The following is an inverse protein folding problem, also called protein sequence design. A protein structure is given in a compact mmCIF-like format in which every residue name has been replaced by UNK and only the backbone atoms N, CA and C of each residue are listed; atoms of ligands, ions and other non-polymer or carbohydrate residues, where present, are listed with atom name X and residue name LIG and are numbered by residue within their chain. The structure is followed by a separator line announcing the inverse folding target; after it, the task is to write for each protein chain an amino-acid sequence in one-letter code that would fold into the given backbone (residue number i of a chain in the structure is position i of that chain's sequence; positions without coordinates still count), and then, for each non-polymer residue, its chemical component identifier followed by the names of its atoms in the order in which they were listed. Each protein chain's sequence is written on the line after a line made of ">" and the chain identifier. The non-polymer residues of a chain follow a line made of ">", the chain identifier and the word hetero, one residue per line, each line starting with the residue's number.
data_IF_264136716423
#
_entry.id   IF_264136716423
#
_cell.length_a   1.000
_cell.length_b   1.000
_cell.length_c   1.000
_cell.angle_alpha   90.00
_cell.angle_beta   90.00
_cell.angle_gamma   90.00
#
_symmetry.space_group_name_H-M   'P 1'
#
loop_
_entity.id
_entity.type
_entity.pdbx_description
1 polymer ?
#
# COMPACT_ATOMS: atom_id res chain seq x y z
N UNK A 1 -10.30 8.10 0.81
CA UNK A 1 -9.70 7.74 -0.09
C UNK A 1 -8.69 6.22 0.08
N UNK A 2 -7.90 5.86 -0.94
CA UNK A 2 -7.60 4.48 -0.93
C UNK A 2 -5.90 4.84 -0.89
N UNK A 3 -4.88 3.31 -0.69
CA UNK A 3 -3.54 3.35 -0.83
C UNK A 3 -2.71 2.60 -1.27
N UNK A 4 -1.71 2.46 -1.62
CA UNK A 4 -0.74 1.48 -1.71
C UNK A 4 -0.16 1.94 -0.95
N UNK A 5 0.47 0.23 -0.34
CA UNK A 5 1.34 0.27 0.88
C UNK A 5 2.56 -0.89 0.21
N UNK A 6 4.22 -0.17 -0.14
CA UNK A 6 5.00 -1.13 -0.90
C UNK A 6 5.71 -1.88 0.65
N UNK A 7 6.00 -3.37 0.49
CA UNK A 7 6.62 -3.44 1.54
C UNK A 7 7.88 -5.04 0.76
N UNK A 8 9.24 -4.40 1.35
CA UNK A 8 10.18 -5.58 0.95
C UNK A 8 10.09 -6.83 1.80
N UNK A 9 9.76 -8.19 1.12
CA UNK A 9 9.00 -9.29 1.06
C UNK A 9 9.86 -10.63 2.16
N UNK A 10 11.10 -9.78 2.23
CA UNK A 10 12.47 -10.16 3.03
C UNK A 10 11.99 -9.70 4.25
N UNK A 11 11.68 -8.35 4.60
CA UNK A 11 11.56 -8.00 6.13
C UNK A 11 10.42 -7.86 6.24
N UNK A 12 8.85 -7.97 5.71
CA UNK A 12 7.58 -8.10 6.24
C UNK A 12 6.70 -8.50 4.16
N UNK A 13 6.72 -9.35 3.99
CA UNK A 13 5.19 -9.98 3.46
C UNK A 13 3.95 -10.04 3.62
N UNK A 14 3.04 -9.79 2.86
CA UNK A 14 1.72 -10.15 2.75
C UNK A 14 1.77 -11.34 3.44
N UNK A 15 2.05 -12.46 3.55
CA UNK A 15 2.20 -14.10 4.00
C UNK A 15 1.97 -13.51 5.34
N UNK A 16 3.26 -12.62 6.12
CA UNK A 16 3.36 -12.48 7.53
C UNK A 16 1.82 -11.49 7.80
N UNK A 17 1.65 -10.61 7.14
CA UNK A 17 0.31 -9.53 7.14
C UNK A 17 -0.67 -11.27 7.88
N UNK A 18 -0.93 -12.02 7.06
CA UNK A 18 -2.06 -13.01 6.91
C UNK A 18 -2.26 -13.83 8.10
N UNK A 19 -0.54 -14.10 8.51
CA UNK A 19 -0.12 -14.71 9.47
C UNK A 19 -0.80 -13.86 11.04
N UNK A 20 -0.03 -12.39 10.84
CA UNK A 20 -0.38 -11.93 12.07
C UNK A 20 -1.67 -11.40 11.92
N UNK A 21 -2.74 -11.09 11.15
CA UNK A 21 -4.16 -10.37 11.17
C UNK A 21 -4.18 -8.96 10.69
N UNK A 22 -3.27 -8.56 11.63
CA UNK A 22 -3.00 -6.95 11.81
C UNK A 22 -1.40 -6.66 12.22
N UNK A 23 -1.29 -5.11 12.13
CA UNK A 23 0.13 -4.75 12.10
C UNK A 23 -0.04 -3.15 12.26
N UNK A 24 0.79 -2.79 13.31
CA UNK A 24 1.28 -1.20 12.72
C UNK A 24 2.41 -1.15 11.51
N UNK A 25 1.93 0.04 11.08
CA UNK A 25 2.68 0.20 9.56
C UNK A 25 3.57 1.37 10.10
N UNK A 26 4.88 1.19 10.28
CA UNK A 26 5.94 1.93 10.69
C UNK A 26 6.96 1.91 9.83
N UNK A 27 8.09 2.57 10.31
CA UNK A 27 9.88 2.62 9.60
C UNK A 27 9.87 3.34 8.14
N UNK A 28 8.49 4.12 7.94
CA UNK A 28 8.59 4.88 6.93
C UNK A 28 8.96 6.28 7.23
N UNK A 29 10.40 6.90 6.13
CA UNK A 29 10.88 8.05 6.52
C UNK A 29 11.23 9.11 5.04
N UNK A 30 10.67 8.48 3.96
CA UNK A 30 10.56 9.90 3.17
C UNK A 30 9.11 10.28 3.68
N UNK A 31 9.51 12.57 3.58
CA UNK A 31 8.78 12.92 3.62
C UNK A 31 7.33 12.58 3.48
N UNK A 32 7.15 12.32 1.86
CA UNK A 32 5.78 12.54 1.14
C UNK A 32 5.10 11.06 1.58
N UNK A 33 5.99 9.67 1.58
CA UNK A 33 5.06 8.91 2.18
C UNK A 33 4.63 9.31 3.86
N UNK A 34 5.61 9.87 4.89
CA UNK A 34 5.09 10.19 6.19
C UNK A 34 3.91 10.98 6.24
N UNK A 35 4.11 12.28 4.95
CA UNK A 35 2.57 12.70 4.91
C UNK A 35 1.44 12.03 4.39
N UNK A 36 1.80 11.39 3.37
CA UNK A 36 0.68 10.29 3.15
C UNK A 36 -0.01 9.16 4.22
N UNK A 37 0.87 8.61 5.12
CA UNK A 37 0.27 8.07 6.26
C UNK A 37 -0.15 8.89 7.29
N UNK A 38 -0.12 10.17 7.86
CA UNK A 38 -0.56 11.27 8.62
C UNK A 38 -2.47 11.19 7.73
N UNK A 39 -2.60 11.68 6.28
CA UNK A 39 -3.67 11.29 6.15
C UNK A 39 -4.60 10.56 5.98
N UNK A 40 -4.03 9.22 6.39
CA UNK A 40 -4.79 8.12 5.96
C UNK A 40 -6.18 7.86 7.22
N UNK A 41 -7.06 7.69 6.71
CA UNK A 41 -8.45 7.62 8.04
C UNK A 41 -8.65 6.35 8.44
N UNK A 42 -9.56 5.55 9.53
CA UNK A 42 -9.65 4.29 9.58
C UNK A 42 -10.95 4.03 8.55
N UNK A 43 -11.10 2.55 8.45
CA UNK A 43 -11.63 2.57 7.08
C UNK A 43 -11.13 2.95 5.16
N UNK A 44 -9.74 3.44 4.97
CA UNK A 44 -9.65 3.37 3.74
C UNK A 44 -9.15 2.09 3.34
N UNK A 45 -8.73 2.31 2.40
CA UNK A 45 -8.63 0.82 1.64
C UNK A 45 -7.10 0.51 1.33
N UNK A 46 -6.40 -0.64 1.03
CA UNK A 46 -4.98 -0.89 1.00
C UNK A 46 -4.83 -1.63 -0.01
N UNK A 47 -3.93 -1.48 -0.55
CA UNK A 47 -3.12 -2.27 -1.43
C UNK A 47 -1.78 -2.84 -0.91
N UNK A 48 -1.37 -4.01 -1.01
CA UNK A 48 -0.17 -4.23 -0.34
C UNK A 48 0.65 -4.94 -1.84
N UNK A 49 2.02 -3.82 -1.64
CA UNK A 49 2.44 -4.30 -2.83
C UNK A 49 4.17 -5.06 -2.43
N UNK A 50 4.46 -6.19 -3.48
CA UNK A 50 5.23 -6.74 -2.68
C UNK A 50 6.51 -6.12 -3.51
N UNK A 51 7.68 -5.48 -3.39
CA UNK A 51 8.71 -4.92 -3.65
C UNK A 51 10.28 -6.29 -4.20
N UNK A 52 11.09 -6.24 -4.49
CA UNK A 52 11.95 -7.33 -4.98
C UNK A 52 11.78 -8.03 -6.69
N UNK A 53 11.71 -9.33 -6.50
CA UNK A 53 11.90 -9.97 -7.48
C UNK A 53 10.29 -9.92 -8.02
N UNK A 54 9.29 -10.22 -7.43
CA UNK A 54 7.95 -9.31 -7.53
C UNK A 54 7.38 -8.58 -8.14
N UNK A 55 7.47 -7.51 -7.52
CA UNK A 55 7.11 -6.16 -8.16
C UNK A 55 5.36 -6.28 -8.48
N UNK A 56 4.63 -6.79 -7.60
CA UNK A 56 3.11 -6.73 -7.51
C UNK A 56 2.84 -6.05 -6.65
N UNK A 57 1.05 -6.05 -6.93
CA UNK A 57 0.31 -5.72 -6.08
C UNK A 57 -0.18 -7.46 -5.64
N UNK A 58 0.03 -7.60 -4.05
CA UNK A 58 -0.29 -9.00 -3.79
C UNK A 58 -1.44 -9.36 -3.15
N UNK A 59 -2.07 -8.48 -2.29
CA UNK A 59 -3.73 -8.90 -1.84
C UNK A 59 -3.93 -7.16 -1.04
N UNK A 60 -4.73 -7.16 -0.30
CA UNK A 60 -5.13 -5.96 -0.04
C UNK A 60 -5.40 -5.80 1.66
N UNK A 61 -5.71 -4.67 2.48
CA UNK A 61 -5.69 -4.69 3.71
C UNK A 61 -6.58 -2.98 3.71
N UNK A 62 -6.85 -3.47 5.42
CA UNK A 62 -7.81 -1.85 5.92
C UNK A 62 -7.12 -1.18 6.27
N UNK A 63 -7.68 0.22 6.80
CA UNK A 63 -6.78 1.42 8.21
C UNK A 63 -7.86 0.75 9.15
N UNK A 64 -7.37 0.47 10.32
CA UNK A 64 -7.79 0.44 11.93
C UNK A 64 -7.72 1.68 12.53
N UNK A 65 -6.35 2.11 12.77
CA UNK A 65 -6.60 3.30 13.63
C UNK A 65 -5.12 4.47 12.59
N UNK A 66 -5.14 5.49 13.05
CA UNK A 66 -3.99 6.22 12.80
C UNK A 66 -3.50 7.13 13.92
N UNK A 67 -2.61 6.77 14.57
CA UNK A 67 -2.27 7.79 15.51
C UNK A 67 -0.79 9.07 14.83
N UNK A 68 -1.24 9.87 14.90
CA UNK A 68 -0.30 10.97 14.45
C UNK A 68 0.34 11.87 15.00
N UNK A 69 0.15 11.39 16.78
CA UNK A 69 0.74 12.24 18.10
C UNK A 69 2.02 12.81 17.81
N UNK A 70 2.62 11.80 16.81
CA UNK A 70 4.28 12.03 16.53
C UNK A 70 4.05 12.91 14.77
N UNK A 71 3.90 13.81 14.45
CA UNK A 71 3.53 13.59 13.03
C UNK A 71 4.70 13.38 11.98
N UNK A 72 6.08 13.43 12.86
CA UNK A 72 7.11 12.75 11.94
C UNK A 72 6.94 11.29 11.58
N UNK A 73 6.81 10.44 12.78
CA UNK A 73 6.38 9.19 12.88
C UNK A 73 5.10 8.63 13.05
N UNK A 74 3.82 8.97 11.84
CA UNK A 74 2.83 8.04 12.25
C UNK A 74 2.64 7.17 12.49
N UNK A 75 2.04 6.39 13.17
CA UNK A 75 1.80 4.79 13.39
C UNK A 75 0.27 4.46 13.04
N UNK A 76 0.65 3.77 11.83
CA UNK A 76 -1.04 3.17 10.74
C UNK A 76 -1.00 1.66 11.42
N UNK A 77 -2.47 1.96 12.54
CA UNK A 77 -2.48 0.02 12.29
C UNK A 77 -3.53 -0.04 11.15
N UNK A 78 -2.98 -1.24 10.49
CA UNK A 78 -3.90 -1.87 9.36
C UNK A 78 -4.23 -3.32 9.78
N UNK A 79 -5.58 -3.91 9.19
CA UNK A 79 -6.03 -5.10 9.34
C UNK A 79 -5.98 -5.69 7.95
N UNK A 80 -5.68 -6.89 8.01
CA UNK A 80 -5.65 -8.06 6.17
C UNK A 80 -6.75 -7.99 5.88
N UNK A 81 -6.87 -7.96 4.52
CA UNK A 81 -7.94 -7.94 3.49
C UNK A 81 -8.35 -9.38 2.95
N UNK A 82 -8.29 -9.68 1.86
CA UNK A 82 -7.73 -10.67 1.27
C UNK A 82 -6.54 -10.29 0.31
N UNK A 83 -6.45 -11.71 -0.02
CA UNK A 83 -5.30 -12.10 -1.09
C UNK A 83 -5.33 -12.30 -2.27
N UNK A 84 -4.91 -11.45 -3.55
CA UNK A 84 -5.26 -11.27 -4.82
C UNK A 84 -5.48 -13.10 -5.45
N UNK A 85 -6.47 -12.93 -6.63
CA UNK A 85 -6.20 -14.72 -6.89
C UNK A 85 -5.45 -14.19 -8.12
N UNK A 86 -4.67 -13.37 -8.83
CA UNK A 86 -3.80 -13.55 -9.49
C UNK A 86 -2.85 -12.04 -9.04
N UNK A 87 -1.88 -11.98 -8.89
CA UNK A 87 -1.11 -10.99 -8.58
C UNK A 87 -1.18 -9.53 -9.59
N UNK A 88 -0.94 -8.43 -9.13
CA UNK A 88 -0.91 -7.24 -10.63
C UNK A 88 0.73 -6.76 -10.35
N UNK A 89 1.20 -7.29 -11.76
CA UNK A 89 2.57 -6.52 -11.68
C UNK A 89 2.78 -5.49 -11.75
N UNK A 90 4.27 -4.86 -11.74
CA UNK A 90 4.52 -3.84 -11.90
C UNK A 90 4.55 -3.50 -13.68
N UNK A 91 4.99 -4.08 -14.58
CA UNK A 91 5.08 -4.24 -15.91
C UNK A 91 3.34 -3.98 -16.13
N UNK A 92 2.16 -4.38 -15.85
CA UNK A 92 0.62 -4.14 -16.27
C UNK A 92 0.63 -3.33 -15.40
N UNK A 93 0.77 -2.49 -14.07
CA UNK A 93 0.48 -1.55 -13.89
C UNK A 93 0.90 -0.14 -15.21
N UNK A 94 2.31 -0.31 -15.03
CA UNK A 94 2.94 0.92 -16.08
C UNK A 94 2.69 0.49 -17.35
N UNK A 95 1.65 -0.28 -17.83
CA UNK A 95 1.13 -0.47 -19.45
C UNK A 95 -0.22 0.48 -19.41
N UNK A 96 -1.07 0.31 -17.85
CA UNK A 96 -2.22 0.41 -17.76
C UNK A 96 -2.29 2.49 -17.69
N UNK A 97 -3.55 2.84 -18.88
CA UNK A 97 -3.64 4.25 -18.72
C UNK A 97 -3.79 4.78 -17.57
N UNK A 98 -4.63 3.92 -16.36
CA UNK A 98 -5.00 4.94 -15.59
C UNK A 98 -3.73 4.66 -14.13
N UNK A 99 -2.42 4.80 -14.45
CA UNK A 99 -1.21 5.01 -13.84
C UNK A 99 -0.15 6.07 -14.74
N UNK A 100 -0.77 6.54 -15.74
CA UNK A 100 -0.14 7.16 -16.28
C UNK A 100 0.56 8.10 -15.61
N UNK A 101 0.10 8.61 -15.31
CA UNK A 101 0.39 9.91 -14.36
C UNK A 101 0.74 9.66 -13.25
N UNK A 102 0.38 8.37 -12.43
CA UNK A 102 0.38 8.02 -11.10
C UNK A 102 1.92 8.40 -10.28
N UNK A 103 1.84 8.46 -8.79
CA UNK A 103 3.15 8.24 -8.24
C UNK A 103 3.51 7.23 -7.99
N UNK A 104 3.04 5.94 -8.49
CA UNK A 104 3.62 4.53 -8.22
C UNK A 104 4.54 4.24 -9.39
N UNK A 105 4.39 4.94 -10.76
CA UNK A 105 4.91 4.73 -11.71
C UNK A 105 6.04 5.75 -11.75
N UNK A 106 5.45 6.69 -11.53
CA UNK A 106 6.55 8.27 -11.72
C UNK A 106 7.41 8.50 -10.92
N UNK A 107 7.07 8.12 -9.40
CA UNK A 107 8.27 8.28 -8.51
C UNK A 107 7.96 6.80 -8.03
N UNK A 108 9.03 5.93 -8.11
CA UNK A 108 9.51 4.14 -7.86
C UNK A 108 9.87 4.35 -6.62
N UNK A 109 10.26 5.32 -6.31
CA UNK A 109 10.96 4.88 -5.04
C UNK A 109 9.95 5.54 -3.27
N UNK A 110 8.43 6.45 -3.86
CA UNK A 110 7.55 6.28 -2.82
C UNK A 110 6.85 5.33 -2.63
N UNK A 111 6.84 4.84 -1.16
CA UNK A 111 6.70 3.47 -0.78
C UNK A 111 5.16 3.60 -0.12
N UNK A 112 3.94 4.97 -0.29
CA UNK A 112 3.21 5.02 -0.02
C UNK A 112 2.62 5.94 -0.77
N UNK A 113 1.57 5.46 -1.72
CA UNK A 113 1.16 5.50 -3.17
C UNK A 113 -0.41 6.32 -2.76
N UNK A 114 -0.58 7.06 -2.86
CA UNK A 114 -2.42 7.44 -2.94
C UNK A 114 -2.99 6.93 -4.31
N UNK A 115 -4.12 6.33 -4.17
CA UNK A 115 -5.06 5.86 -4.81
C UNK A 115 -6.54 6.46 -5.06
N UNK A 116 -6.92 6.54 -6.57
CA UNK A 116 -8.14 7.15 -6.81
C UNK A 116 -8.94 5.65 -6.41
N UNK A 117 -10.27 5.75 -6.78
CA UNK A 117 -11.34 4.79 -7.08
C UNK A 117 -11.11 3.62 -7.92
N UNK A 118 -11.06 4.66 -9.32
CA UNK A 118 -10.62 3.58 -10.60
C UNK A 118 -9.49 2.86 -10.12
N UNK A 119 -8.27 3.42 -9.07
CA UNK A 119 -6.98 2.59 -9.62
C UNK A 119 -7.07 1.82 -8.45
N UNK A 120 -7.97 1.47 -7.10
CA UNK A 120 -7.94 0.41 -6.14
C UNK A 120 -8.86 -0.51 -6.89
N UNK A 121 -10.13 -0.08 -7.51
CA UNK A 121 -10.62 -1.35 -8.59
C UNK A 121 -10.11 -2.06 -8.37
N UNK A 122 -8.74 -1.92 -10.00
CA UNK A 122 -8.43 -2.22 -10.84
C UNK A 122 -7.28 -2.90 -10.52
N UNK A 123 -6.45 -2.71 -9.02
CA UNK A 123 -5.72 -3.48 -8.36
C UNK A 123 -5.92 -4.70 -7.18
N UNK A 124 -6.92 -4.16 -6.74
CA UNK A 124 -7.75 -4.88 -5.75
C UNK A 124 -9.12 -6.08 -6.37
N UNK A 125 -8.66 -6.05 -8.02
CA UNK A 125 -9.70 -7.02 -8.96
C UNK A 125 -11.33 -6.66 -8.65
N UNK A 126 -11.54 -5.59 -7.99
CA UNK A 126 -13.07 -5.75 -7.73
C UNK A 126 -13.44 -4.11 -9.01
#
# INVERSE_FOLDING_TARGET
>A
MDYLLKTEPTAYSFADLQRDKSTIWDGVSNPVAVRNLRTMKPGDGLVIYETGEHKSAVGTASVLSVDASDPKNPLVKIKIGKALGKPVTLAEIKAHKLFADSPLVRQGRLSVVPLNTAQFKFLSGE
#
